data_IF_185588170127
#
_entry.id   IF_185588170127
#
_cell.length_a   1.000
_cell.length_b   1.000
_cell.length_c   1.000
_cell.angle_alpha   90.00
_cell.angle_beta   90.00
_cell.angle_gamma   90.00
#
_symmetry.space_group_name_H-M   'P 1'
#
loop_
_entity.id
_entity.type
_entity.pdbx_description
1 polymer ?
#
# COMPACT_ATOMS: atom_id res chain seq x y z
N UNK A 1 4.62 -64.22 42.03
CA UNK A 1 4.78 -64.07 40.87
C UNK A 1 4.42 -62.76 40.36
N UNK A 2 5.30 -61.77 39.51
CA UNK A 2 4.62 -60.28 39.51
C UNK A 2 3.86 -60.50 38.36
N UNK A 3 2.25 -59.75 37.94
CA UNK A 3 1.75 -59.54 36.96
C UNK A 3 2.57 -58.56 36.16
N UNK A 4 2.98 -59.27 34.97
CA UNK A 4 3.66 -58.33 33.73
C UNK A 4 2.31 -57.16 33.31
N UNK A 5 2.59 -56.36 33.85
CA UNK A 5 1.41 -55.67 33.60
C UNK A 5 1.46 -55.36 31.92
N UNK A 6 0.18 -55.74 31.39
CA UNK A 6 0.06 -55.60 29.63
C UNK A 6 -0.24 -54.15 29.60
N UNK A 7 -0.13 -53.32 30.33
CA UNK A 7 -0.47 -52.07 29.62
C UNK A 7 0.67 -51.45 29.60
N UNK A 8 1.39 -51.84 29.98
CA UNK A 8 3.24 -51.56 29.80
C UNK A 8 3.48 -51.87 28.58
N UNK A 9 3.25 -52.37 27.81
CA UNK A 9 3.75 -52.98 26.79
C UNK A 9 3.39 -52.02 25.57
N UNK A 10 1.97 -51.81 25.65
CA UNK A 10 1.06 -50.34 24.59
C UNK A 10 1.65 -49.30 25.30
N UNK A 11 2.03 -49.29 26.13
CA UNK A 11 2.25 -47.93 26.51
C UNK A 11 3.98 -47.59 25.94
N UNK A 12 4.57 -48.54 26.20
CA UNK A 12 6.05 -48.24 25.94
C UNK A 12 6.22 -48.54 23.77
N UNK A 13 5.25 -48.80 23.28
CA UNK A 13 4.88 -48.83 21.72
C UNK A 13 4.55 -47.19 21.73
N UNK A 14 3.40 -46.84 22.28
CA UNK A 14 2.94 -45.45 21.81
C UNK A 14 4.36 -44.55 22.50
N UNK A 15 5.04 -44.81 23.42
CA UNK A 15 6.03 -43.97 23.87
C UNK A 15 7.19 -43.86 22.59
N UNK A 16 7.85 -45.00 22.33
CA UNK A 16 8.42 -45.15 21.21
C UNK A 16 7.96 -44.39 20.08
N UNK A 17 6.66 -44.87 19.66
CA UNK A 17 6.32 -43.69 18.62
C UNK A 17 6.32 -42.49 18.85
N UNK A 18 6.04 -41.64 19.77
CA UNK A 18 5.60 -40.71 20.21
C UNK A 18 7.31 -39.69 20.30
N UNK A 19 8.37 -40.84 20.96
CA UNK A 19 9.90 -40.37 20.59
C UNK A 19 10.67 -40.40 19.04
N UNK A 20 10.07 -41.05 18.22
CA UNK A 20 10.18 -41.29 17.15
C UNK A 20 9.57 -40.53 16.30
N UNK A 21 8.71 -39.60 16.76
CA UNK A 21 8.05 -37.87 15.95
C UNK A 21 9.07 -36.95 16.58
N UNK A 22 8.53 -36.90 17.62
CA UNK A 22 9.32 -35.59 18.19
C UNK A 22 10.56 -34.61 17.74
N UNK A 23 11.35 -35.52 16.95
CA UNK A 23 12.90 -35.09 16.16
C UNK A 23 12.08 -34.63 14.92
N UNK A 24 11.10 -35.62 14.62
CA UNK A 24 10.54 -34.88 13.13
C UNK A 24 9.79 -33.68 13.21
N UNK A 25 8.62 -33.59 13.91
CA UNK A 25 8.11 -32.20 14.89
C UNK A 25 9.32 -31.31 14.59
N UNK A 26 9.97 -31.70 15.55
CA UNK A 26 11.42 -30.67 15.76
C UNK A 26 12.16 -29.93 14.45
N UNK A 27 12.05 -30.56 13.55
CA UNK A 27 12.96 -30.32 12.37
C UNK A 27 11.84 -29.97 11.53
N UNK A 28 10.78 -29.95 11.80
CA UNK A 28 9.44 -29.28 10.73
C UNK A 28 9.35 -27.57 11.29
N UNK A 29 9.44 -27.51 12.73
CA UNK A 29 8.82 -25.90 13.36
C UNK A 29 9.95 -25.45 13.45
N UNK A 30 11.62 -26.09 13.25
CA UNK A 30 12.54 -25.62 13.20
C UNK A 30 12.47 -24.89 11.56
N UNK A 31 12.64 -25.83 10.58
CA UNK A 31 12.34 -25.25 9.06
C UNK A 31 11.20 -24.32 9.10
N UNK A 32 10.08 -24.25 9.56
CA UNK A 32 8.88 -23.36 9.62
C UNK A 32 9.68 -21.87 9.99
N UNK A 33 9.64 -21.86 11.04
CA UNK A 33 10.64 -20.76 11.74
C UNK A 33 11.62 -20.01 10.52
N UNK A 34 12.51 -21.07 10.38
CA UNK A 34 13.55 -20.35 9.20
C UNK A 34 13.12 -20.00 7.66
N UNK A 35 12.33 -20.43 6.98
CA UNK A 35 11.25 -20.35 6.07
C UNK A 35 10.83 -18.84 6.47
N UNK A 36 10.17 -18.83 7.15
CA UNK A 36 8.85 -17.68 7.76
C UNK A 36 9.71 -16.21 7.40
N UNK A 37 11.09 -16.33 7.74
CA UNK A 37 12.09 -15.14 8.31
C UNK A 37 12.51 -15.16 6.15
N UNK A 38 12.44 -15.69 5.32
CA UNK A 38 13.02 -15.46 3.76
C UNK A 38 11.52 -15.29 3.21
N UNK A 39 10.61 -16.04 3.64
CA UNK A 39 9.44 -15.48 2.45
C UNK A 39 8.23 -14.55 3.08
N UNK A 40 9.33 -13.89 4.58
CA UNK A 40 8.24 -12.48 4.99
C UNK A 40 8.87 -11.50 4.32
N UNK A 41 10.43 -11.54 4.05
CA UNK A 41 11.26 -10.65 3.33
C UNK A 41 11.04 -10.59 1.96
N UNK A 42 10.69 -11.49 1.47
CA UNK A 42 9.93 -11.51 -0.41
C UNK A 42 8.70 -10.72 -0.43
N UNK A 43 7.50 -11.36 0.35
CA UNK A 43 6.38 -10.11 0.86
C UNK A 43 6.48 -8.74 0.93
N UNK A 44 7.85 -8.41 1.72
CA UNK A 44 8.19 -7.33 2.11
C UNK A 44 8.62 -6.51 0.55
N UNK A 45 9.64 -7.26 -0.30
CA UNK A 45 9.99 -6.57 -1.06
C UNK A 45 9.05 -6.55 -2.54
N UNK A 46 8.42 -7.50 -2.79
CA UNK A 46 7.04 -7.39 -3.08
C UNK A 46 6.20 -6.22 -3.28
N UNK A 47 5.77 -6.05 -2.13
CA UNK A 47 5.15 -5.45 -1.45
C UNK A 47 5.86 -3.53 -1.83
N UNK A 48 6.95 -3.62 -1.59
CA UNK A 48 7.75 -2.32 -1.65
C UNK A 48 8.03 -1.86 -3.27
N UNK A 49 8.04 -2.81 -4.27
CA UNK A 49 8.20 -2.80 -5.58
C UNK A 49 6.77 -2.30 -6.02
N UNK A 50 5.59 -2.92 -5.58
CA UNK A 50 3.86 -2.54 -6.05
C UNK A 50 4.33 -0.58 -5.60
N UNK A 51 4.18 -0.54 -4.46
CA UNK A 51 4.95 1.01 -3.84
C UNK A 51 5.27 1.76 -4.64
N UNK A 52 6.72 1.41 -5.07
CA UNK A 52 7.44 2.38 -5.98
C UNK A 52 6.67 2.17 -7.06
N UNK A 53 5.97 1.06 -7.83
CA UNK A 53 5.91 1.51 -9.10
C UNK A 53 4.41 2.07 -8.69
N UNK A 54 3.56 2.13 -8.05
CA UNK A 54 2.86 3.02 -7.57
C UNK A 54 3.02 4.51 -7.66
N UNK A 55 4.05 5.09 -6.61
CA UNK A 55 4.89 6.01 -6.54
C UNK A 55 5.64 6.55 -8.25
N UNK A 56 5.95 5.85 -8.82
CA UNK A 56 6.89 6.02 -10.69
C UNK A 56 5.31 6.39 -11.38
N UNK A 57 4.24 5.70 -11.26
CA UNK A 57 2.82 6.26 -11.46
C UNK A 57 2.47 7.93 -11.69
N UNK A 58 2.97 8.18 -10.27
CA UNK A 58 1.98 9.10 -9.44
C UNK A 58 2.98 10.43 -10.37
N UNK A 59 4.62 10.05 -10.18
CA UNK A 59 5.99 10.98 -10.64
C UNK A 59 5.53 11.53 -12.21
N UNK A 60 5.07 9.95 -12.79
CA UNK A 60 4.65 10.64 -14.81
C UNK A 60 3.61 11.25 -14.75
N UNK A 61 2.83 11.15 -13.88
CA UNK A 61 1.23 12.33 -13.61
C UNK A 61 1.73 14.15 -13.61
N UNK A 62 2.96 14.16 -12.67
CA UNK A 62 3.40 15.38 -12.12
C UNK A 62 4.40 15.64 -13.35
N UNK A 63 4.94 14.84 -13.66
CA UNK A 63 5.62 15.67 -14.64
C UNK A 63 5.07 15.83 -15.79
N UNK A 64 4.48 15.15 -16.66
CA UNK A 64 2.64 15.72 -17.30
C UNK A 64 2.65 16.85 -17.21
N UNK A 65 2.36 17.03 -15.94
CA UNK A 65 1.88 18.57 -15.46
C UNK A 65 2.62 19.43 -15.46
N UNK A 66 4.08 19.30 -15.42
CA UNK A 66 5.12 20.50 -15.92
C UNK A 66 5.34 20.62 -16.86
N UNK A 67 4.90 19.40 -18.15
CA UNK A 67 5.71 19.58 -19.48
C UNK A 67 4.27 20.52 -20.07
N UNK A 68 3.52 19.95 -19.87
CA UNK A 68 2.13 20.61 -20.25
C UNK A 68 1.85 21.88 -20.49
N UNK A 69 2.67 22.26 -18.35
CA UNK A 69 2.28 23.68 -17.83
C UNK A 69 3.29 24.58 -18.78
N UNK A 70 4.95 23.85 -18.93
CA UNK A 70 5.54 24.56 -19.58
C UNK A 70 5.71 25.39 -21.10
N UNK A 71 4.31 23.97 -21.82
CA UNK A 71 3.97 24.11 -22.95
C UNK A 71 3.01 25.19 -23.24
N UNK A 72 2.09 25.06 -22.25
CA UNK A 72 1.30 26.73 -22.38
C UNK A 72 1.75 27.67 -22.07
N UNK A 73 2.82 27.93 -20.82
CA UNK A 73 3.18 28.85 -21.12
C UNK A 73 4.43 29.64 -22.02
N UNK A 74 4.73 28.67 -23.23
CA UNK A 74 5.15 28.75 -24.20
C UNK A 74 4.11 30.38 -25.66
N UNK A 75 2.90 29.64 -24.95
CA UNK A 75 1.79 29.89 -26.07
C UNK A 75 1.48 31.45 -25.79
N UNK A 76 1.04 32.00 -27.11
CA UNK A 76 1.52 33.66 -27.55
C UNK A 76 -0.08 33.93 -26.69
N UNK A 77 -1.33 33.02 -26.59
CA UNK A 77 -2.82 33.11 -26.05
C UNK A 77 -2.23 33.35 -24.41
N UNK A 78 -1.27 33.01 -24.00
CA UNK A 78 -1.27 32.80 -22.41
C UNK A 78 -0.38 34.21 -22.17
N UNK A 79 0.63 34.64 -22.80
CA UNK A 79 1.27 35.65 -22.84
C UNK A 79 1.07 37.54 -23.39
N UNK A 80 -0.10 37.48 -24.03
CA UNK A 80 -0.69 38.86 -24.59
C UNK A 80 -1.54 39.04 -24.01
N UNK A 81 -2.22 38.33 -23.28
CA UNK A 81 -3.02 39.06 -21.76
C UNK A 81 -4.23 39.65 -22.29
N UNK A 82 -5.06 38.83 -23.34
CA UNK A 82 -6.96 38.83 -23.57
C UNK A 82 -6.96 37.94 -23.01
N UNK A 83 -8.17 38.04 -22.04
CA UNK A 83 -8.85 37.30 -21.15
C UNK A 83 -9.96 35.95 -22.02
N UNK A 84 -10.53 36.62 -23.20
CA UNK A 84 -11.39 36.13 -23.81
C UNK A 84 -10.50 35.15 -24.56
N UNK A 85 -9.46 35.53 -25.05
CA UNK A 85 -8.90 34.22 -26.07
C UNK A 85 -8.30 33.29 -25.22
N UNK A 86 -7.52 34.00 -24.18
CA UNK A 86 -6.98 32.72 -22.85
C UNK A 86 -7.84 31.81 -22.38
N UNK A 87 -9.50 32.23 -21.88
CA UNK A 87 -10.09 30.95 -21.48
C UNK A 87 -10.71 30.82 -22.21
N UNK A 88 -11.12 31.06 -23.73
CA UNK A 88 -11.67 29.82 -24.91
C UNK A 88 -10.57 28.97 -24.73
N UNK A 89 -9.09 29.17 -24.98
CA UNK A 89 -8.21 28.39 -25.26
C UNK A 89 -7.82 27.31 -24.34
N UNK A 90 -8.32 27.65 -22.93
CA UNK A 90 -8.10 26.87 -21.47
C UNK A 90 -9.39 25.97 -21.87
N UNK A 91 -10.55 26.54 -21.92
CA UNK A 91 -11.44 25.72 -22.00
C UNK A 91 -11.43 24.49 -22.95
N UNK A 92 -10.78 24.72 -24.38
CA UNK A 92 -10.40 23.31 -24.97
C UNK A 92 -9.52 22.71 -24.81
N UNK A 93 -8.41 23.32 -23.98
CA UNK A 93 -7.72 21.97 -23.41
C UNK A 93 -7.88 21.73 -22.10
N UNK A 94 -8.90 21.88 -21.40
CA UNK A 94 -9.47 21.31 -20.25
C UNK A 94 -10.16 20.08 -20.61
N UNK A 95 -11.07 20.10 -21.97
CA UNK A 95 -11.44 19.09 -22.62
C UNK A 95 -10.40 17.72 -22.66
N UNK A 96 -9.60 18.28 -23.08
CA UNK A 96 -8.61 16.98 -23.68
C UNK A 96 -7.82 16.44 -22.40
N UNK A 97 -8.03 16.67 -21.53
CA UNK A 97 -7.78 16.37 -19.88
C UNK A 97 -8.30 16.39 -18.98
N UNK A 98 -9.07 15.19 -19.24
CA UNK A 98 -9.92 15.36 -18.22
C UNK A 98 -9.77 14.76 -16.73
N UNK A 99 -8.56 14.40 -16.56
CA UNK A 99 -7.96 14.62 -15.28
C UNK A 99 -7.58 16.10 -14.76
N UNK A 100 -7.81 16.98 -14.98
CA UNK A 100 -7.83 18.60 -14.30
C UNK A 100 -8.89 18.69 -14.19
N UNK A 101 -9.19 19.46 -13.41
CA UNK A 101 -10.41 20.30 -13.10
C UNK A 101 -10.82 21.28 -13.31
N UNK A 102 -9.78 22.23 -13.35
CA UNK A 102 -9.35 23.75 -13.42
C UNK A 102 -7.71 24.41 -14.04
N UNK A 103 -8.07 24.75 -14.79
CA UNK A 103 -6.64 25.31 -15.55
C UNK A 103 -6.92 26.69 -15.26
N UNK A 104 -6.16 27.68 -15.35
CA UNK A 104 -6.19 29.26 -15.25
C UNK A 104 -4.52 29.73 -15.62
N UNK A 105 -4.34 31.50 -15.62
CA UNK A 105 -3.30 32.02 -15.25
C UNK A 105 -3.98 32.81 -14.41
N UNK A 106 -3.16 33.21 -13.60
CA UNK A 106 -3.05 34.28 -12.26
C UNK A 106 -1.79 35.49 -12.56
N UNK A 107 -2.29 36.54 -12.63
CA UNK A 107 -1.64 37.73 -12.82
C UNK A 107 -0.23 37.75 -11.12
N UNK A 108 0.70 38.46 -11.42
CA UNK A 108 1.65 38.51 -10.39
C UNK A 108 0.95 39.37 -8.81
N UNK A 109 -0.08 39.54 -9.21
CA UNK A 109 -1.10 40.58 -7.73
C UNK A 109 -1.74 39.42 -7.37
N UNK A 110 -1.81 37.95 -7.76
CA UNK A 110 -2.42 37.40 -7.19
C UNK A 110 -4.33 36.89 -7.92
N UNK A 111 -4.18 37.84 -8.77
CA UNK A 111 -5.64 38.30 -9.49
C UNK A 111 -5.65 36.69 -10.24
N UNK A 112 -6.45 36.21 -10.83
CA UNK A 112 -6.79 34.94 -12.28
C UNK A 112 -7.81 36.01 -13.12
N UNK A 113 -6.63 36.12 -13.85
CA UNK A 113 -7.84 36.92 -15.16
C UNK A 113 -7.82 36.29 -16.12
N UNK A 114 -7.37 35.07 -16.53
CA UNK A 114 -8.04 33.73 -17.51
C UNK A 114 -8.21 32.27 -16.82
N UNK A 115 -9.46 31.71 -17.19
CA UNK A 115 -9.52 30.14 -16.48
C UNK A 115 -10.61 29.65 -17.79
N UNK A 116 -10.28 27.74 -17.49
CA UNK A 116 -10.97 27.29 -18.56
C UNK A 116 -12.74 27.38 -18.02
N UNK A 117 -13.40 27.88 -16.74
CA UNK A 117 -14.23 27.54 -16.55
C UNK A 117 -15.16 29.40 -16.60
N UNK A 118 -16.04 29.57 -16.56
CA UNK A 118 -16.51 31.03 -16.54
C UNK A 118 -16.88 31.35 -14.95
N UNK A 119 -16.13 31.61 -14.33
CA UNK A 119 -15.97 32.33 -12.82
C UNK A 119 -16.89 33.31 -12.69
N UNK A 120 -17.72 33.31 -12.14
CA UNK A 120 -18.82 34.54 -12.21
C UNK A 120 -18.03 36.00 -11.20
N UNK A 121 -17.20 35.74 -10.15
CA UNK A 121 -16.54 36.52 -9.27
C UNK A 121 -15.06 36.91 -10.01
N UNK A 122 -14.04 37.93 -9.55
CA UNK A 122 -12.82 38.19 -10.04
C UNK A 122 -12.42 37.10 -8.23
N UNK A 123 -11.64 36.06 -9.17
CA UNK A 123 -10.75 34.72 -8.09
C UNK A 123 -9.15 35.47 -7.66
N UNK A 124 -9.16 35.38 -6.60
CA UNK A 124 -7.93 35.61 -5.75
C UNK A 124 -7.09 34.94 -5.27
N UNK A 125 -6.13 34.45 -5.05
CA UNK A 125 -5.40 33.01 -4.97
C UNK A 125 -3.95 34.05 -4.26
N UNK A 126 -3.95 35.23 -4.12
CA UNK A 126 -2.62 36.00 -3.61
C UNK A 126 -2.05 35.45 -2.13
N UNK A 127 -3.48 35.25 -1.22
CA UNK A 127 -3.15 34.18 0.15
C UNK A 127 -2.75 33.02 0.43
N UNK A 128 -2.95 32.01 -1.54
CA UNK A 128 -2.34 30.53 -1.29
C UNK A 128 -0.98 30.58 -1.47
N UNK A 129 -0.65 29.39 -0.63
CA UNK A 129 0.55 28.96 0.25
C UNK A 129 1.74 28.47 -1.30
N UNK A 130 0.79 27.86 -2.33
CA UNK A 130 1.37 27.47 -3.35
C UNK A 130 1.60 28.30 -4.38
N UNK A 131 1.30 29.56 -4.76
CA UNK A 131 1.41 30.66 -5.10
C UNK A 131 2.87 31.69 -4.49
N UNK A 132 2.30 32.15 -3.47
CA UNK A 132 3.51 32.07 -2.80
C UNK A 132 5.18 31.42 -3.00
N UNK A 133 4.54 29.97 -2.52
CA UNK A 133 5.87 29.25 -3.28
C UNK A 133 6.61 29.58 -4.53
N UNK A 134 5.66 29.40 -5.51
CA UNK A 134 5.84 29.80 -7.09
C UNK A 134 6.48 31.32 -7.14
N UNK A 135 5.87 32.33 -6.31
CA UNK A 135 6.64 33.99 -6.34
C UNK A 135 8.15 33.72 -6.05
N UNK A 136 8.21 32.82 -4.88
CA UNK A 136 9.28 32.61 -4.09
C UNK A 136 10.74 32.07 -4.96
N UNK A 137 10.10 31.19 -5.74
CA UNK A 137 10.82 30.10 -6.33
C UNK A 137 11.35 30.12 -7.74
N UNK A 138 10.44 30.60 -8.29
CA UNK A 138 10.05 30.99 -9.59
C UNK A 138 10.89 29.53 -10.48
N UNK A 139 9.79 28.23 -9.81
CA UNK A 139 9.73 27.15 -10.41
C UNK A 139 8.49 26.76 -10.37
N UNK A 140 8.04 25.28 -10.92
CA UNK A 140 6.86 24.33 -11.10
C UNK A 140 6.89 24.41 -9.18
N UNK A 141 6.22 24.56 -8.53
CA UNK A 141 5.62 24.03 -7.58
C UNK A 141 3.93 23.22 -7.21
N UNK A 142 4.25 22.73 -6.62
CA UNK A 142 3.03 21.56 -6.40
C UNK A 142 2.06 21.69 -4.70
N UNK A 143 0.99 22.33 -4.72
CA UNK A 143 0.26 22.44 -3.52
C UNK A 143 0.11 21.53 -2.47
N UNK A 144 -0.16 22.12 -1.62
CA UNK A 144 -0.59 21.07 -0.51
C UNK A 144 -2.35 20.16 -0.65
N UNK A 145 -2.77 20.00 0.27
CA UNK A 145 -4.27 19.46 -0.37
C UNK A 145 -5.06 20.61 -0.04
N UNK A 146 -5.70 21.07 -1.29
CA UNK A 146 -6.85 21.90 -0.79
C UNK A 146 -8.24 21.09 -1.56
N UNK A 147 -9.29 21.53 -0.64
CA UNK A 147 -10.86 22.15 -1.43
C UNK A 147 -10.76 22.91 -2.33
N UNK A 148 -10.39 22.40 -3.71
CA UNK A 148 -10.86 23.67 -4.99
C UNK A 148 -12.37 24.48 -4.26
N UNK A 149 -12.18 25.66 -3.51
CA UNK A 149 -13.00 26.75 -3.74
C UNK A 149 -14.30 27.08 -5.41
N UNK A 150 -13.51 26.37 -6.12
CA UNK A 150 -14.19 26.77 -7.55
C UNK A 150 -15.25 25.30 -7.84
N UNK A 151 -14.49 24.11 -7.65
CA UNK A 151 -15.08 23.41 -7.84
C UNK A 151 -15.76 22.40 -6.43
N UNK A 152 -15.57 22.53 -4.77
CA UNK A 152 -16.20 21.91 -4.11
C UNK A 152 -15.26 20.75 -3.78
N UNK A 153 -14.48 20.48 -4.98
CA UNK A 153 -13.72 18.89 -5.04
C UNK A 153 -12.20 19.16 -4.16
N UNK A 154 -12.05 17.81 -3.65
CA UNK A 154 -10.58 17.71 -3.62
C UNK A 154 -9.64 17.74 -4.36
N UNK A 155 -8.36 18.79 -4.43
CA UNK A 155 -7.52 18.94 -6.03
C UNK A 155 -5.95 19.12 -5.41
N UNK A 156 -5.41 18.98 -5.82
CA UNK A 156 -3.99 18.81 -6.23
C UNK A 156 -3.86 19.96 -7.24
N UNK A 157 -3.34 21.55 -6.71
CA UNK A 157 -2.65 22.19 -7.91
C UNK A 157 -1.19 22.43 -7.97
N UNK A 158 -1.02 23.08 -9.56
CA UNK A 158 0.27 22.93 -10.01
C UNK A 158 0.73 24.11 -10.88
N UNK A 159 1.22 24.80 -9.98
CA UNK A 159 1.91 26.41 -10.22
C UNK A 159 2.81 25.88 -11.22
N UNK A 160 3.12 26.70 -12.24
CA UNK A 160 4.06 26.86 -13.30
C UNK A 160 4.36 28.58 -13.68
N UNK A 161 5.28 29.36 -13.41
CA UNK A 161 5.96 30.12 -13.90
C UNK A 161 5.66 30.81 -15.38
N UNK A 162 5.35 31.67 -15.46
CA UNK A 162 5.70 32.24 -17.04
C UNK A 162 6.49 33.33 -17.09
N UNK A 163 8.18 33.37 -17.11
CA UNK A 163 9.13 33.92 -17.14
C UNK A 163 8.93 34.86 -18.60
N UNK A 164 9.43 36.40 -18.32
CA UNK A 164 9.86 37.33 -19.43
C UNK A 164 11.22 36.44 -20.01
N UNK A 165 12.34 36.85 -21.43
CA UNK A 165 13.11 36.93 -21.15
C UNK A 165 14.26 37.41 -20.70
N UNK A 166 13.50 38.70 -19.75
CA UNK A 166 14.92 39.13 -18.44
C UNK A 166 14.41 38.18 -17.06
N UNK A 167 13.85 37.69 -17.01
CA UNK A 167 13.72 36.58 -16.27
C UNK A 167 12.78 37.28 -15.16
N UNK A 168 11.70 37.96 -15.46
CA UNK A 168 10.85 38.17 -14.55
C UNK A 168 9.25 37.76 -14.39
N UNK A 169 8.74 37.52 -13.61
CA UNK A 169 7.61 36.86 -13.44
C UNK A 169 6.89 37.57 -13.69
N UNK A 170 5.66 37.15 -15.71
CA UNK A 170 4.48 37.80 -16.29
C UNK A 170 3.28 36.93 -15.34
N UNK A 171 3.57 35.75 -14.82
CA UNK A 171 1.99 35.39 -14.74
C UNK A 171 2.29 34.01 -14.14
N UNK A 172 1.15 33.17 -13.51
CA UNK A 172 1.60 31.98 -12.82
C UNK A 172 0.14 31.13 -13.91
N UNK A 173 0.33 30.01 -14.29
CA UNK A 173 -0.86 28.86 -15.08
C UNK A 173 -1.09 27.97 -13.69
N UNK A 174 -2.02 27.75 -13.53
CA UNK A 174 -2.64 26.57 -12.16
C UNK A 174 -3.16 25.64 -13.44
N UNK A 175 -2.85 24.92 -12.74
CA UNK A 175 -3.78 23.57 -12.87
C UNK A 175 -4.23 22.88 -11.58
N UNK A 176 -5.24 22.53 -11.49
CA UNK A 176 -5.75 21.31 -10.57
C UNK A 176 -6.19 20.61 -10.95
N UNK A 177 -5.40 19.24 -10.24
CA UNK A 177 -5.55 17.69 -10.76
C UNK A 177 -6.84 17.64 -9.95
N UNK A 178 -7.85 16.37 -10.12
CA UNK A 178 -8.88 15.92 -9.34
C UNK A 178 -8.49 14.81 -8.67
N UNK A 179 -8.54 14.92 -7.29
CA UNK A 179 -8.01 13.82 -6.28
C UNK A 179 -8.93 12.59 -6.38
N UNK A 180 -10.22 12.42 -7.32
CA UNK A 180 -10.62 11.38 -7.76
C UNK A 180 -10.65 10.90 -8.36
N UNK A 181 -9.58 11.22 -9.51
CA UNK A 181 -9.18 10.75 -10.66
C UNK A 181 -8.43 9.38 -9.76
N UNK A 182 -7.28 10.30 -8.92
CA UNK A 182 -6.29 9.42 -8.78
C UNK A 182 -6.51 8.14 -7.71
N UNK A 183 -7.82 8.23 -7.29
CA UNK A 183 -8.80 7.52 -6.47
C UNK A 183 -9.06 6.22 -7.38
N UNK A 184 -9.36 6.74 -8.37
CA UNK A 184 -10.07 5.57 -9.49
C UNK A 184 -9.33 4.90 -9.96
N UNK A 185 -8.02 5.18 -10.22
CA UNK A 185 -6.23 4.79 -11.03
C UNK A 185 -5.98 3.65 -9.63
N UNK A 186 -6.19 3.97 -8.80
CA UNK A 186 -5.56 3.41 -7.54
C UNK A 186 -6.66 2.02 -7.14
N UNK A 187 -8.39 2.23 -8.05
CA UNK A 187 -8.96 0.87 -7.87
C UNK A 187 -8.51 0.21 -9.42
N UNK A 188 -8.21 0.79 -10.15
CA UNK A 188 -7.48 0.01 -10.86
C UNK A 188 -6.10 -1.18 -10.97
N UNK A 189 -5.62 -0.68 -10.13
CA UNK A 189 -4.29 -1.33 -9.70
C UNK A 189 -4.43 -2.24 -9.61
N UNK A 190 -6.05 -3.38 -9.12
CA UNK A 190 -6.04 -4.63 -8.65
C UNK A 190 -5.29 -5.14 -7.71
N UNK A 191 -5.52 -4.35 -6.45
CA UNK A 191 -4.74 -4.58 -4.95
C UNK A 191 -5.02 -5.83 -4.56
N UNK A 192 -4.65 -6.80 -3.82
CA UNK A 192 -5.22 -7.39 -2.87
C UNK A 192 -6.43 -7.46 -2.20
N UNK A 193 -7.44 -7.90 -1.79
CA UNK A 193 -8.67 -7.69 -1.03
C UNK A 193 -8.39 -7.26 0.22
N UNK A 194 -8.70 -5.97 0.59
CA UNK A 194 -8.88 -4.97 2.29
C UNK A 194 -7.11 -4.49 1.75
N UNK A 195 -6.70 -4.17 0.85
CA UNK A 195 -5.17 -3.37 1.24
C UNK A 195 -6.00 -2.07 0.57
N UNK A 196 -5.38 -1.30 1.17
CA UNK A 196 -5.31 0.81 0.53
C UNK A 196 -3.74 0.98 0.37
N UNK A 197 -4.50 2.45 -0.66
CA UNK A 197 -3.53 2.90 -1.33
C UNK A 197 -3.59 4.06 -0.96
N UNK A 198 -2.62 4.85 -0.28
CA UNK A 198 -3.20 5.85 0.98
C UNK A 198 -1.65 7.03 0.06
N UNK A 199 -1.71 8.67 0.13
CA UNK A 199 -0.95 9.62 -0.45
C UNK A 199 -0.61 10.67 0.85
N UNK A 200 0.12 10.68 1.40
CA UNK A 200 0.06 11.34 2.74
C UNK A 200 1.22 12.67 2.39
N UNK A 201 0.54 13.78 2.69
CA UNK A 201 1.59 15.11 2.98
C UNK A 201 2.47 14.97 4.00
N UNK A 202 3.73 15.92 4.15
CA UNK A 202 4.61 16.39 5.26
C UNK A 202 3.68 16.73 6.30
N UNK A 203 2.81 16.76 6.87
CA UNK A 203 2.25 17.39 7.98
C UNK A 203 1.25 16.03 7.98
N UNK A 204 1.05 14.71 7.98
CA UNK A 204 0.89 13.84 7.86
C UNK A 204 -0.87 13.88 7.30
N UNK A 205 -1.13 14.89 6.06
CA UNK A 205 -2.83 15.07 5.60
C UNK A 205 -2.97 13.64 4.64
N UNK A 206 -4.24 12.97 4.56
CA UNK A 206 -4.52 12.12 4.01
C UNK A 206 -4.98 12.93 2.50
N UNK A 207 -4.23 12.50 1.32
CA UNK A 207 -4.01 13.63 0.32
C UNK A 207 -5.35 12.56 -0.64
N UNK A 208 -4.95 11.23 -1.16
CA UNK A 208 -5.59 10.09 -1.41
C UNK A 208 -5.78 8.48 -0.99
N UNK A 209 -6.94 8.42 -0.83
CA UNK A 209 -7.46 6.80 0.12
C UNK A 209 -8.43 6.27 -0.91
N UNK A 210 -7.91 4.79 -1.13
CA UNK A 210 -8.33 3.60 -1.73
C UNK A 210 -8.12 2.57 -0.63
N UNK A 211 -9.61 2.29 -0.51
CA UNK A 211 -11.14 2.04 -0.79
C UNK A 211 -11.19 3.34 0.81
N UNK A 212 -12.03 3.87 0.65
CA UNK A 212 -13.27 4.69 1.48
C UNK A 212 -12.54 6.38 1.31
N UNK A 213 -12.26 6.63 0.36
CA UNK A 213 -11.78 8.48 0.31
C UNK A 213 -12.67 8.92 1.35
N UNK A 214 -13.93 8.97 1.23
CA UNK A 214 -14.40 9.91 1.91
C UNK A 214 -15.07 10.26 3.63
N UNK A 215 -13.91 9.01 4.34
CA UNK A 215 -13.67 9.63 6.02
C UNK A 215 -12.16 10.19 5.97
N UNK A 216 -11.55 9.37 5.16
CA UNK A 216 -9.80 9.92 5.55
C UNK A 216 -9.33 11.30 4.75
N UNK A 217 -9.89 11.46 3.30
CA UNK A 217 -9.10 12.28 2.45
C UNK A 217 -9.69 13.70 3.32
N UNK A 218 -8.43 14.51 3.29
CA UNK A 218 -8.51 15.93 3.83
C UNK A 218 -7.92 15.74 5.81
N UNK A 219 -7.79 14.80 5.87
CA UNK A 219 -7.90 14.82 7.36
C UNK A 219 -6.08 14.88 7.68
N UNK A 220 -5.98 15.33 8.50
CA UNK A 220 -4.40 15.53 9.28
C UNK A 220 -4.49 14.54 10.73
N UNK A 221 -3.63 13.09 10.14
CA UNK A 221 -3.46 12.39 11.46
C UNK A 221 -2.20 12.14 11.53
N UNK A 222 -1.21 12.97 12.19
CA UNK A 222 0.53 12.65 12.41
C UNK A 222 0.37 11.66 13.39
N UNK A 223 -0.32 11.37 14.08
CA UNK A 223 -0.55 10.37 15.46
C UNK A 223 -0.49 8.96 14.73
N UNK A 224 -1.20 8.42 13.81
CA UNK A 224 -1.67 7.37 13.56
C UNK A 224 -0.32 6.69 13.11
N UNK A 225 -0.06 5.38 14.17
CA UNK A 225 0.87 4.66 13.93
C UNK A 225 1.82 4.82 12.18
N UNK A 226 0.80 4.50 11.62
CA UNK A 226 1.41 3.96 9.90
C UNK A 226 2.00 5.57 9.88
N UNK A 227 1.44 6.56 9.51
CA UNK A 227 2.13 8.00 9.56
C UNK A 227 3.06 8.64 10.39
N UNK A 228 3.04 8.42 11.74
CA UNK A 228 4.43 8.72 12.46
C UNK A 228 5.26 8.12 11.88
N UNK A 229 5.21 6.55 11.79
CA UNK A 229 7.09 6.00 10.66
C UNK A 229 6.81 6.50 9.95
N UNK A 230 5.99 6.86 9.22
CA UNK A 230 6.30 7.03 7.66
C UNK A 230 7.17 8.94 7.98
N UNK A 231 6.58 9.74 8.52
CA UNK A 231 6.93 11.29 8.63
C UNK A 231 8.51 10.93 9.29
N UNK A 232 9.27 10.24 10.45
CA UNK A 232 9.62 9.88 11.07
C UNK A 232 11.06 8.95 10.44
N UNK A 233 10.68 8.56 9.61
CA UNK A 233 11.81 7.53 8.61
C UNK A 233 12.13 8.27 7.49
N UNK A 234 11.28 9.17 6.86
CA UNK A 234 11.81 10.77 5.58
C UNK A 234 11.96 9.25 4.32
N UNK A 235 12.00 8.48 4.54
CA UNK A 235 12.64 7.40 3.66
C UNK A 235 11.97 6.17 3.18
N UNK A 236 11.99 5.55 1.93
CA UNK A 236 11.05 3.91 1.55
C UNK A 236 11.43 3.05 3.08
N UNK A 237 10.40 2.23 2.80
CA UNK A 237 10.48 0.99 3.67
C UNK A 237 9.03 -0.10 4.11
N UNK A 238 8.99 -0.98 5.00
CA UNK A 238 7.75 -1.66 5.24
C UNK A 238 7.55 -2.04 6.63
N UNK A 239 6.63 -2.03 6.87
CA UNK A 239 6.18 -2.28 8.61
C UNK A 239 4.98 -2.89 8.38
N UNK A 240 4.90 -3.44 9.67
CA UNK A 240 3.46 -4.18 10.15
C UNK A 240 3.15 -3.98 11.11
N UNK A 241 2.55 -3.13 11.01
CA UNK A 241 1.69 -1.81 11.95
C UNK A 241 0.44 -1.55 11.37
N UNK A 242 -0.58 -1.09 12.76
CA UNK A 242 -2.05 -0.76 12.09
C UNK A 242 -2.04 0.91 11.22
N UNK A 243 -3.22 0.22 10.94
CA UNK A 243 -3.55 1.53 9.79
C UNK A 243 -3.99 2.52 10.47
N UNK A 244 -4.48 3.58 9.47
CA UNK A 244 -5.19 5.04 10.21
C UNK A 244 -6.94 4.32 10.67
N UNK A 245 -7.54 2.94 10.23
CA UNK A 245 -8.36 2.75 10.29
C UNK A 245 -8.65 1.31 11.40
N UNK A 246 -7.14 1.22 12.37
CA UNK A 246 -6.44 0.39 13.34
C UNK A 246 -6.83 -1.13 12.90
N UNK A 247 -6.21 -1.19 11.63
CA UNK A 247 -6.47 -3.02 10.92
C UNK A 247 -5.10 -3.21 11.21
N UNK A 248 -4.58 -4.34 11.17
CA UNK A 248 -3.02 -4.15 11.03
C UNK A 248 -2.93 -4.83 9.73
N UNK A 249 -1.99 -4.47 8.92
CA UNK A 249 -1.35 -4.48 7.50
C UNK A 249 0.00 -4.55 7.61
N UNK A 250 0.65 -5.40 6.94
CA UNK A 250 1.72 -4.91 5.74
C UNK A 250 1.73 -3.53 4.81
N UNK A 251 2.39 -2.56 5.80
CA UNK A 251 2.44 -1.27 5.40
C UNK A 251 4.16 -1.47 4.12
N UNK A 252 3.84 -0.76 2.89
CA UNK A 252 4.92 -0.35 2.47
C UNK A 252 5.08 0.99 2.08
N UNK A 253 6.27 2.11 1.82
CA UNK A 253 5.71 3.43 1.28
C UNK A 253 6.88 3.92 1.35
N UNK A 254 7.05 4.80 0.01
CA UNK A 254 8.59 5.18 -0.33
C UNK A 254 8.09 6.51 -0.73
N UNK A 255 8.86 7.64 -0.69
CA UNK A 255 8.83 9.31 -1.06
C UNK A 255 7.86 8.92 -2.22
N UNK A 256 7.40 10.31 -2.48
CA UNK A 256 7.06 10.07 -4.04
C UNK A 256 7.65 10.89 -5.03
N UNK A 257 8.82 11.86 -4.22
CA UNK A 257 9.95 12.41 -5.04
C UNK A 257 11.04 11.93 -4.97
N UNK A 258 11.96 11.02 -5.68
CA UNK A 258 13.20 10.32 -5.39
C UNK A 258 13.88 10.83 -4.89
N UNK A 259 13.89 12.23 -4.36
CA UNK A 259 14.84 12.79 -2.86
C UNK A 259 13.99 12.84 -1.72
N UNK A 260 14.73 12.45 -0.89
CA UNK A 260 14.22 12.15 0.44
C UNK A 260 13.93 13.76 1.27
N UNK A 261 15.29 14.98 0.80
CA UNK A 261 15.49 16.10 1.57
C UNK A 261 14.25 16.66 0.68
N UNK A 262 13.53 16.50 -0.23
CA UNK A 262 12.53 17.48 -0.82
C UNK A 262 11.17 16.67 -1.08
N UNK A 263 10.96 15.57 -0.90
CA UNK A 263 9.73 14.85 -0.72
C UNK A 263 8.35 15.26 0.23
N UNK A 264 7.58 16.38 -0.49
CA UNK A 264 6.52 16.47 0.50
C UNK A 264 5.22 15.69 0.63
N UNK A 265 5.63 14.62 -0.15
CA UNK A 265 4.51 13.65 -0.23
C UNK A 265 4.97 11.74 -0.30
N UNK A 266 4.59 11.39 0.30
CA UNK A 266 4.89 9.67 0.45
C UNK A 266 3.32 8.72 -0.62
N UNK A 267 3.91 7.92 -0.83
CA UNK A 267 3.00 6.79 -1.15
C UNK A 267 2.94 5.75 -0.37
N UNK A 268 1.96 4.97 0.50
CA UNK A 268 2.14 3.73 1.07
C UNK A 268 0.96 3.05 0.75
N UNK A 269 1.24 1.92 0.51
CA UNK A 269 0.13 0.92 0.37
C UNK A 269 0.09 -0.49 1.10
N UNK A 270 -1.06 -0.48 1.84
CA UNK A 270 -1.54 -1.31 3.73
C UNK A 270 -1.78 -2.80 2.84
N UNK A 271 -1.53 -4.03 3.01
CA UNK A 271 -1.82 -4.67 2.74
C UNK A 271 -2.46 -6.04 3.79
N UNK A 272 -3.14 -6.36 3.90
CA UNK A 272 -3.86 -6.80 5.18
C UNK A 272 -2.71 -8.15 5.58
N UNK A 273 -2.58 -8.33 6.56
CA UNK A 273 -1.37 -8.96 7.16
C UNK A 273 -2.07 -10.59 7.07
N UNK A 274 -3.02 -10.89 7.40
CA UNK A 274 -3.71 -12.28 6.92
C UNK A 274 -3.76 -12.88 5.70
N UNK A 275 -3.77 -11.07 4.31
CA UNK A 275 -4.12 -11.80 2.82
C UNK A 275 -2.44 -11.61 2.38
N UNK A 276 -1.49 -11.08 3.14
CA UNK A 276 0.11 -10.89 2.28
C UNK A 276 0.55 -12.41 3.17
N UNK A 277 0.17 -12.85 4.32
CA UNK A 277 0.56 -14.13 4.20
C UNK A 277 -0.12 -15.35 3.99
N UNK A 278 -0.95 -15.24 3.46
CA UNK A 278 -2.00 -16.47 3.25
C UNK A 278 -2.12 -17.89 2.94
N UNK A 279 -0.56 -17.55 1.68
CA UNK A 279 -0.14 -18.57 1.12
C UNK A 279 0.71 -19.30 2.41
N UNK A 280 1.56 -18.78 3.13
CA UNK A 280 2.40 -18.95 4.25
C UNK A 280 1.78 -19.80 4.94
N UNK A 281 0.81 -19.24 5.29
CA UNK A 281 -0.14 -20.72 5.88
C UNK A 281 -0.53 -21.52 5.93
N UNK A 282 -1.43 -21.69 4.21
CA UNK A 282 -1.65 -22.60 4.08
C UNK A 282 -0.80 -24.03 3.90
N UNK A 283 0.40 -23.75 3.66
CA UNK A 283 1.61 -24.60 3.38
C UNK A 283 1.61 -25.11 5.19
N UNK A 284 1.89 -24.31 5.37
CA UNK A 284 1.74 -24.68 7.30
C UNK A 284 1.09 -25.65 7.15
N UNK A 285 -0.33 -25.24 7.07
CA UNK A 285 -1.75 -25.89 7.93
C UNK A 285 -1.54 -27.17 6.88
N UNK A 286 -1.35 -27.29 5.89
CA UNK A 286 -1.31 -28.77 5.06
C UNK A 286 -0.67 -29.48 5.39
N UNK A 287 0.81 -28.83 5.45
CA UNK A 287 2.20 -30.02 5.78
C UNK A 287 1.54 -30.35 7.92
N UNK A 288 1.04 -29.69 8.73
CA UNK A 288 0.51 -30.04 9.99
C UNK A 288 -0.43 -30.69 9.73
N UNK A 289 -1.19 -30.89 8.79
CA UNK A 289 -2.71 -31.92 9.05
C UNK A 289 -1.62 -33.05 8.24
N UNK A 290 -1.00 -33.25 7.04
CA UNK A 290 0.05 -34.13 6.70
C UNK A 290 1.09 -35.39 7.80
N UNK A 291 1.30 -34.29 8.65
CA UNK A 291 2.07 -34.81 9.88
C UNK A 291 1.05 -35.64 10.54
N UNK A 292 0.12 -34.67 10.88
CA UNK A 292 -1.38 -35.58 12.29
C UNK A 292 -1.83 -36.49 11.49
N UNK A 293 -1.93 -36.58 10.27
CA UNK A 293 -2.55 -37.85 9.18
C UNK A 293 -1.54 -38.72 9.41
N UNK A 294 -0.08 -38.79 9.23
CA UNK A 294 0.71 -39.47 9.32
C UNK A 294 1.22 -39.97 10.58
N UNK A 295 0.78 -39.28 11.83
CA UNK A 295 0.74 -39.49 13.19
C UNK A 295 -0.66 -40.54 13.52
N UNK A 296 -1.35 -40.00 13.14
CA UNK A 296 -2.50 -40.95 13.34
C UNK A 296 -2.54 -42.46 12.76
N UNK A 297 -1.99 -42.56 11.53
CA UNK A 297 -1.93 -43.69 10.75
C UNK A 297 -0.75 -44.74 11.79
N UNK A 298 0.35 -43.96 12.11
CA UNK A 298 1.47 -44.81 13.10
C UNK A 298 0.56 -45.61 14.24
N UNK A 299 -0.02 -44.38 15.18
CA UNK A 299 -0.53 -44.66 16.39
C UNK A 299 -1.71 -45.61 15.74
N UNK A 300 -2.50 -45.77 14.77
CA UNK A 300 -3.42 -47.13 14.06
C UNK A 300 -2.26 -48.03 14.35
N UNK A 301 -1.41 -48.37 13.55
CA UNK A 301 -0.94 -49.33 12.91
C UNK A 301 -0.18 -50.06 14.24
N UNK A 302 0.42 -49.37 15.26
CA UNK A 302 0.97 -49.88 16.13
C UNK A 302 -0.05 -51.13 17.44
N UNK A 303 -1.22 -49.90 17.29
CA UNK A 303 -2.57 -50.62 18.10
C UNK A 303 -3.17 -51.75 17.53
N UNK A 304 -3.48 -51.94 15.65
CA UNK A 304 -3.25 -53.10 15.65
C UNK A 304 -2.52 -53.92 15.52
N UNK A 305 -1.31 -54.03 15.48
CA UNK A 305 -0.46 -55.04 15.61
C UNK A 305 -0.39 -55.45 16.39
N UNK A 306 -0.44 -54.71 18.03
CA UNK A 306 -0.69 -55.17 19.34
C UNK A 306 -1.90 -56.00 19.34
N UNK A 307 -3.10 -56.49 18.51
CA UNK A 307 -3.89 -56.88 18.50
C UNK A 307 -4.15 -58.35 18.08
N UNK A 308 -3.12 -57.91 16.37
CA UNK A 308 -2.39 -59.13 15.90
C UNK A 308 -1.61 -59.91 16.44
N UNK A 309 -1.06 -59.66 16.79
CA UNK A 309 0.45 -60.27 17.50
C UNK A 309 -0.11 -61.85 18.76
N UNK A 310 -1.50 -60.34 19.66
CA UNK A 310 -1.72 -60.85 20.72
C UNK A 310 -2.26 -62.38 20.16
N UNK A 311 -3.37 -62.18 19.23
CA UNK A 311 -4.27 -63.15 18.89
C UNK A 311 -3.75 -64.79 18.39
N UNK A 312 -2.51 -64.13 17.51
CA UNK A 312 -2.08 -65.40 17.37
C UNK A 312 -1.12 -65.77 17.89
N UNK A 313 -0.33 -65.24 19.40
CA UNK A 313 0.52 -65.85 20.31
C UNK A 313 -0.58 -66.72 21.10
N UNK A 314 -1.65 -66.31 21.79
CA UNK A 314 -2.76 -66.59 22.64
C UNK A 314 -2.77 -67.99 21.73
N UNK A 315 -3.75 -68.50 20.86
CA UNK A 315 -4.17 -69.48 19.05
C UNK A 315 -2.64 -70.40 19.30
N UNK A 316 -1.29 -69.75 19.66
CA UNK A 316 0.23 -71.07 19.49
C UNK A 316 -0.24 -71.53 20.99
N UNK A 317 -0.62 -70.91 21.90
CA UNK A 317 -0.58 -71.33 23.43
C UNK A 317 -2.08 -72.57 23.72
N UNK A 318 -3.24 -72.16 23.20
CA UNK A 318 -4.17 -72.88 23.05
C UNK A 318 -3.93 -74.29 22.44
N UNK A 319 -3.06 -74.23 21.30
CA UNK A 319 -2.75 -75.48 20.60
C UNK A 319 -1.87 -76.60 21.00
N UNK A 320 -0.86 -75.74 22.45
CA UNK A 320 0.15 -76.43 22.68
C UNK A 320 -0.76 -77.41 24.20
N UNK A 321 -1.72 -76.44 24.99
CA UNK A 321 -2.37 -77.36 25.70
C UNK A 321 -3.53 -78.45 25.38
N UNK A 322 -4.01 -78.77 23.85
CA UNK A 322 -5.06 -79.76 23.47
C UNK A 322 -4.34 -80.48 23.23
N UNK A 323 -2.85 -81.05 23.03
CA UNK A 323 -2.30 -82.06 22.87
C UNK A 323 -1.67 -82.81 24.27
N UNK A 324 -2.15 -82.44 25.56
CA UNK A 324 -1.79 -82.70 26.94
C UNK A 324 -3.75 -83.43 27.42
#
# INVERSE_FOLDING_TARGET
>A
MPRFSFVNFRVRLILLVLLAMVPALGLMLYRDIELRGLVVEQVREDSLRLARLAASGQQDSIRDARQLLFAVAQLTEVRQADPATCSAFLSQLLRQYPQYTLLGVIDPDGSMFCSAYPTSEPLNVADQAYFQRVLQTRDFVISDYQTNDISGRAALNFGYPVLSETGQLQAVILASLDLNWLNQLAAEAQLPEGSTFTLIDRNGTILVRYPDPGQWVGQTVPEAPIVELILNQQSEGTAEIEGVDGLPRLFAFTPLYGSPQSSEVYVSIGIPTAVAFADVNRILFRNLIGLGLVSLLALVAAWLEGDLFFLRWIKAMLASTKRL
#
